data_IF_438171671435
#
_entry.id   IF_438171671435
#
_cell.length_a   1.000
_cell.length_b   1.000
_cell.length_c   1.000
_cell.angle_alpha   90.00
_cell.angle_beta   90.00
_cell.angle_gamma   90.00
#
_symmetry.space_group_name_H-M   'P 1'
#
loop_
_entity.id
_entity.type
_entity.pdbx_description
1 polymer ?
#
# COMPACT_ATOMS: atom_id res chain seq x y z
N UNK A 1 3.05 35.42 11.04
CA UNK A 1 3.87 34.52 11.84
C UNK A 1 2.73 33.25 10.63
N UNK A 2 3.59 32.65 9.64
CA UNK A 2 2.89 31.91 8.68
C UNK A 2 2.84 30.23 9.46
N UNK A 3 1.73 29.40 8.90
CA UNK A 3 1.08 28.14 9.44
C UNK A 3 1.43 27.56 8.26
N UNK A 4 2.10 26.75 7.90
CA UNK A 4 1.87 25.24 7.10
C UNK A 4 0.93 24.55 7.56
N UNK A 5 0.18 24.25 6.68
CA UNK A 5 -1.29 22.97 7.19
C UNK A 5 -0.79 21.74 6.06
N UNK A 6 -0.84 20.68 6.38
CA UNK A 6 -1.50 19.64 5.48
C UNK A 6 -2.89 19.95 5.06
N UNK A 7 -2.93 19.51 3.53
CA UNK A 7 -4.59 19.42 3.00
C UNK A 7 -4.39 18.10 2.38
N UNK A 8 -5.61 17.89 1.69
CA UNK A 8 -5.57 16.70 0.55
C UNK A 8 -6.59 17.56 -0.54
N UNK A 9 -6.10 17.07 -1.69
CA UNK A 9 -6.86 17.50 -3.03
C UNK A 9 -7.85 16.75 -2.97
N UNK A 10 -9.00 16.59 -3.06
CA UNK A 10 -10.19 15.88 -2.98
C UNK A 10 -11.28 16.50 -3.89
N UNK A 11 -11.68 15.82 -5.53
CA UNK A 11 -12.26 16.04 -5.90
C UNK A 11 -12.85 17.82 -6.46
N UNK A 12 -11.62 18.60 -6.28
CA UNK A 12 -11.41 20.10 -7.21
C UNK A 12 -11.08 20.99 -5.78
N UNK A 13 -11.41 19.97 -4.34
CA UNK A 13 -11.74 20.98 -3.13
C UNK A 13 -10.12 20.46 -2.44
N UNK A 14 -10.06 21.29 -1.82
CA UNK A 14 -8.30 21.59 -0.86
C UNK A 14 -9.39 21.57 0.37
N UNK A 15 -8.93 20.06 0.98
CA UNK A 15 -9.73 19.99 2.17
C UNK A 15 -8.17 19.82 3.42
N UNK A 16 -8.56 20.67 4.46
CA UNK A 16 -7.22 20.64 5.51
C UNK A 16 -7.41 19.24 6.26
N UNK A 17 -6.43 18.89 6.51
CA UNK A 17 -6.65 18.01 7.39
C UNK A 17 -6.28 18.30 9.42
N UNK A 18 -6.08 19.72 9.21
CA UNK A 18 -5.85 20.23 10.65
C UNK A 18 -7.59 20.84 10.98
N UNK A 19 -8.24 21.77 11.50
CA UNK A 19 -8.57 22.74 12.02
C UNK A 19 -7.85 24.17 11.75
N UNK A 20 -8.20 24.67 11.01
CA UNK A 20 -8.10 26.07 10.73
C UNK A 20 -9.22 27.24 11.35
N UNK A 21 -8.49 28.12 12.32
CA UNK A 21 -9.69 28.58 12.51
C UNK A 21 -9.46 30.13 12.30
N UNK A 22 -10.04 30.61 10.74
CA UNK A 22 -10.06 31.61 9.60
C UNK A 22 -11.49 32.00 9.99
N UNK A 23 -11.54 33.21 9.77
CA UNK A 23 -12.84 34.07 9.33
C UNK A 23 -13.23 34.25 7.95
N UNK A 24 -14.28 34.05 8.00
CA UNK A 24 -14.59 33.96 6.38
C UNK A 24 -15.21 35.50 5.96
N UNK A 25 -13.99 34.77 4.21
CA UNK A 25 -13.63 36.27 4.12
C UNK A 25 -12.43 36.83 4.01
N UNK A 26 -11.53 36.45 4.63
CA UNK A 26 -9.94 36.77 4.29
C UNK A 26 -9.22 35.62 3.38
N UNK A 27 -8.80 36.91 2.92
CA UNK A 27 -7.45 36.28 1.86
C UNK A 27 -6.37 35.43 2.46
N UNK A 28 -6.22 34.60 1.82
CA UNK A 28 -5.15 33.75 2.55
C UNK A 28 -4.06 33.67 1.28
N UNK A 29 -3.20 33.32 1.43
CA UNK A 29 -2.04 32.25 0.68
C UNK A 29 -2.02 30.91 0.52
N UNK A 30 -1.96 29.88 -0.68
CA UNK A 30 -2.19 29.20 -1.06
C UNK A 30 -0.42 28.30 -1.64
N UNK A 31 0.07 27.58 -0.93
CA UNK A 31 1.11 26.85 -1.62
C UNK A 31 1.28 25.92 -1.99
N UNK A 32 1.08 25.10 -3.08
CA UNK A 32 1.48 23.84 -3.51
C UNK A 32 2.46 22.90 -3.55
N UNK A 33 2.53 22.12 -2.76
CA UNK A 33 3.79 21.30 -2.99
C UNK A 33 3.66 20.32 -3.25
N UNK A 34 3.90 19.24 -4.72
CA UNK A 34 3.08 18.57 -5.06
C UNK A 34 4.49 17.20 -4.00
N UNK A 35 3.67 16.47 -3.27
CA UNK A 35 4.58 15.40 -2.32
C UNK A 35 3.87 14.17 -2.94
N UNK A 36 5.14 13.65 -3.81
CA UNK A 36 5.77 12.55 -4.27
C UNK A 36 4.81 11.20 -3.40
N UNK A 37 3.33 10.71 -3.92
CA UNK A 37 2.93 9.81 -3.49
C UNK A 37 3.87 8.31 -3.70
N UNK A 38 4.46 7.98 -2.37
CA UNK A 38 5.25 6.61 -2.63
C UNK A 38 4.27 5.44 -2.64
N UNK A 39 3.13 5.78 -2.74
CA UNK A 39 2.25 4.86 -4.11
C UNK A 39 2.24 4.78 -5.37
N UNK A 40 3.15 3.91 -5.50
CA UNK A 40 3.22 3.25 -6.96
C UNK A 40 1.85 2.75 -6.84
N UNK A 41 0.69 3.59 -7.46
CA UNK A 41 -0.93 2.86 -8.08
C UNK A 41 0.01 1.85 -8.56
N UNK A 42 -0.50 0.44 -8.60
CA UNK A 42 -0.59 -0.86 -8.96
C UNK A 42 1.15 -1.60 -9.07
N UNK A 43 1.74 -1.53 -8.02
CA UNK A 43 2.65 -2.20 -7.91
C UNK A 43 2.07 -3.86 -7.47
N UNK A 44 0.99 -4.01 -7.08
CA UNK A 44 0.71 -5.36 -6.80
C UNK A 44 -0.15 -6.15 -8.02
N UNK A 45 -0.96 -4.94 -8.99
CA UNK A 45 -0.79 -5.57 -10.15
C UNK A 45 0.24 -5.54 -11.46
N UNK A 46 0.85 -5.03 -11.26
CA UNK A 46 2.74 -4.78 -11.70
C UNK A 46 2.82 -6.38 -11.48
N UNK A 47 2.99 -6.96 -10.28
CA UNK A 47 3.51 -8.17 -9.76
C UNK A 47 2.85 -9.48 -10.15
N UNK A 48 1.66 -9.32 -10.98
CA UNK A 48 0.48 -10.70 -10.67
C UNK A 48 1.75 -11.29 -11.94
N UNK A 49 1.87 -12.66 -11.60
CA UNK A 49 2.54 -13.35 -12.69
C UNK A 49 4.09 -13.12 -13.06
N UNK A 50 4.52 -12.18 -12.28
CA UNK A 50 6.30 -11.98 -12.04
C UNK A 50 7.17 -13.16 -11.84
N UNK A 51 6.36 -14.19 -11.10
CA UNK A 51 7.02 -15.55 -10.71
C UNK A 51 6.71 -16.53 -12.38
N UNK A 52 6.13 -16.13 -13.00
CA UNK A 52 5.70 -16.92 -14.51
C UNK A 52 7.38 -17.26 -14.70
N UNK A 53 7.69 -18.29 -15.11
CA UNK A 53 9.01 -18.80 -15.95
C UNK A 53 10.55 -19.17 -15.19
N UNK A 54 9.89 -18.11 -13.86
CA UNK A 54 11.18 -18.62 -12.69
C UNK A 54 11.05 -19.53 -11.84
N UNK A 55 9.61 -20.25 -11.97
CA UNK A 55 9.93 -21.72 -10.89
C UNK A 55 9.25 -22.39 -12.09
N UNK A 56 9.48 -23.86 -12.21
CA UNK A 56 8.84 -25.13 -12.34
C UNK A 56 7.54 -25.26 -11.58
N UNK A 57 6.41 -24.78 -12.35
CA UNK A 57 5.12 -24.85 -10.92
C UNK A 57 4.44 -26.09 -11.03
N UNK A 58 4.98 -27.00 -11.91
CA UNK A 58 4.44 -28.73 -11.87
C UNK A 58 5.19 -29.70 -11.23
N UNK A 59 6.64 -29.15 -11.23
CA UNK A 59 7.67 -30.02 -9.74
C UNK A 59 7.08 -29.18 -8.82
N UNK A 60 7.03 -28.30 -8.49
CA UNK A 60 6.66 -27.31 -7.15
C UNK A 60 5.16 -28.10 -6.65
N UNK A 61 4.22 -28.13 -7.33
CA UNK A 61 3.04 -28.18 -7.37
C UNK A 61 3.54 -30.23 -6.65
N UNK A 62 4.03 -30.80 -7.34
CA UNK A 62 4.16 -32.21 -7.32
C UNK A 62 5.31 -32.51 -5.78
N UNK A 63 6.02 -31.73 -5.27
CA UNK A 63 6.92 -31.37 -4.39
C UNK A 63 5.93 -31.08 -2.98
N UNK A 64 5.38 -30.28 -3.50
CA UNK A 64 4.18 -29.72 -2.52
C UNK A 64 3.30 -30.75 -1.90
N UNK A 65 2.86 -31.75 -3.18
CA UNK A 65 1.46 -32.67 -2.39
C UNK A 65 2.75 -34.05 -2.00
N UNK A 66 4.28 -34.46 -1.93
CA UNK A 66 5.17 -35.48 -2.07
C UNK A 66 5.07 -35.10 -0.68
N UNK A 67 5.37 -33.67 -0.12
CA UNK A 67 5.83 -33.70 1.15
C UNK A 67 4.94 -33.48 2.43
N UNK A 68 3.24 -33.46 2.09
CA UNK A 68 2.21 -33.23 2.78
C UNK A 68 2.14 -34.97 3.40
N UNK A 69 2.65 -36.30 2.42
CA UNK A 69 2.22 -36.90 2.77
C UNK A 69 3.20 -37.90 3.79
N UNK A 70 4.46 -37.22 3.90
CA UNK A 70 5.25 -37.29 4.82
C UNK A 70 5.34 -36.73 6.43
N UNK A 71 4.47 -37.54 7.26
CA UNK A 71 4.40 -37.41 8.58
C UNK A 71 5.93 -37.39 9.68
N UNK A 72 6.53 -36.28 9.44
CA UNK A 72 7.76 -36.29 10.39
C UNK A 72 7.79 -35.96 12.05
N UNK A 73 6.62 -35.61 11.69
CA UNK A 73 5.84 -34.91 13.89
C UNK A 73 5.53 -35.96 14.35
N UNK A 74 6.53 -35.85 15.69
CA UNK A 74 6.32 -37.47 16.50
C UNK A 74 5.04 -36.98 16.99
N UNK A 75 4.35 -38.04 17.17
CA UNK A 75 2.72 -38.17 18.43
C UNK A 75 2.78 -37.59 19.42
N UNK A 76 1.96 -36.83 19.53
CA UNK A 76 1.85 -35.56 21.07
C UNK A 76 1.81 -36.84 21.82
N UNK A 77 2.57 -36.66 23.18
CA UNK A 77 2.34 -37.66 24.57
C UNK A 77 1.13 -37.10 25.34
N UNK A 78 0.00 -37.93 25.01
CA UNK A 78 -1.02 -37.85 26.21
C UNK A 78 -0.76 -37.80 27.89
#
# INVERSE_FOLDING_TARGET
MGKTIKARFSRGVIEPMEKIDIAEGKEITITIIEIPSGKEEDAFEKSAGSWKGTIDAEKLMKDIYADRLVSTRNEPKL
#
